data_IF_895123253745
#
_entry.id   IF_895123253745
#
_cell.length_a   1.000
_cell.length_b   1.000
_cell.length_c   1.000
_cell.angle_alpha   90.00
_cell.angle_beta   90.00
_cell.angle_gamma   90.00
#
_symmetry.space_group_name_H-M   'P 1'
#
loop_
_entity.id
_entity.type
_entity.pdbx_description
1 polymer ?
#
# COMPACT_ATOMS: atom_id res chain seq x y z
N UNK A 1 -4.41 -23.13 -6.56
CA UNK A 1 -4.47 -22.50 -7.44
C UNK A 1 -5.14 -21.02 -7.05
N UNK A 2 -4.02 -19.74 -7.83
CA UNK A 2 -5.32 -18.49 -7.12
C UNK A 2 -6.42 -17.81 -8.43
N UNK A 3 -7.26 -18.08 -8.15
CA UNK A 3 -8.56 -17.13 -8.86
C UNK A 3 -8.51 -15.92 -8.63
N UNK A 4 -7.71 -15.11 -7.67
CA UNK A 4 -8.39 -13.76 -7.77
C UNK A 4 -6.81 -12.92 -8.84
N UNK A 5 -7.68 -12.11 -9.86
CA UNK A 5 -6.81 -11.45 -10.77
C UNK A 5 -6.79 -10.43 -10.56
N UNK A 6 -5.49 -9.52 -10.43
CA UNK A 6 -5.91 -7.86 -10.19
C UNK A 6 -5.78 -6.83 -12.09
N UNK A 7 -6.94 -5.99 -12.34
CA UNK A 7 -7.17 -6.12 -14.10
C UNK A 7 -7.24 -4.32 -13.99
N UNK A 8 -6.41 -3.68 -14.10
CA UNK A 8 -6.47 -2.24 -14.68
C UNK A 8 -7.50 -2.48 -15.40
N UNK A 9 -8.42 -1.21 -14.78
CA UNK A 9 -9.79 -0.79 -15.61
C UNK A 9 -9.39 0.68 -16.15
N UNK A 10 -9.67 0.40 -17.40
CA UNK A 10 -8.86 1.70 -18.26
C UNK A 10 -10.10 2.92 -17.73
N UNK A 11 -11.20 2.64 -17.61
CA UNK A 11 -12.13 4.00 -17.22
C UNK A 11 -12.12 4.90 -16.28
N UNK A 12 -11.35 3.52 -14.97
CA UNK A 12 -11.37 4.10 -13.79
C UNK A 12 -9.97 4.34 -13.45
N UNK A 13 -9.04 3.86 -13.87
CA UNK A 13 -7.87 3.91 -13.77
C UNK A 13 -6.81 5.84 -13.50
N UNK A 14 -7.57 6.56 -14.15
CA UNK A 14 -7.31 7.86 -13.87
C UNK A 14 -7.66 8.10 -12.35
N UNK A 15 -8.99 8.44 -12.45
CA UNK A 15 -10.11 8.54 -11.19
C UNK A 15 -9.10 7.68 -10.18
N UNK A 16 -8.77 6.43 -10.22
CA UNK A 16 -8.13 6.32 -9.32
C UNK A 16 -6.62 6.59 -8.77
N UNK A 17 -5.72 6.58 -10.00
CA UNK A 17 -4.62 7.75 -9.77
C UNK A 17 -4.60 8.75 -8.91
N UNK A 18 -6.04 9.62 -9.24
CA UNK A 18 -6.45 11.39 -8.71
C UNK A 18 -6.33 10.75 -7.23
N UNK A 19 -6.90 9.72 -7.18
CA UNK A 19 -7.53 9.54 -5.53
C UNK A 19 -6.51 8.99 -4.76
N UNK A 20 -5.35 8.05 -5.21
CA UNK A 20 -4.30 7.66 -4.53
C UNK A 20 -3.55 8.80 -4.23
N UNK A 21 -3.37 9.71 -5.43
CA UNK A 21 -2.18 10.82 -5.31
C UNK A 21 -2.78 11.74 -4.36
N UNK A 22 -3.79 12.51 -4.21
CA UNK A 22 -4.50 12.85 -3.33
C UNK A 22 -4.25 12.85 -2.28
N UNK A 23 -4.15 11.11 -1.77
CA UNK A 23 -4.17 10.37 -0.30
C UNK A 23 -2.47 10.85 -0.43
N UNK A 24 -2.07 9.95 -1.25
CA UNK A 24 -0.30 10.17 -1.26
C UNK A 24 0.15 11.37 -0.52
N UNK A 25 0.15 12.75 -0.89
CA UNK A 25 0.17 14.03 -0.35
C UNK A 25 0.20 13.90 0.67
N UNK A 26 -0.56 13.60 1.62
CA UNK A 26 -0.78 13.32 3.04
C UNK A 26 -0.12 12.36 4.11
N UNK A 27 0.66 11.70 3.39
CA UNK A 27 1.48 10.95 3.61
C UNK A 27 2.52 11.09 5.24
N UNK A 28 2.90 10.56 5.95
CA UNK A 28 3.07 10.74 7.24
C UNK A 28 4.87 10.75 6.77
N UNK A 29 5.25 10.02 6.19
CA UNK A 29 6.53 9.85 6.02
C UNK A 29 7.04 9.97 4.16
N UNK A 30 7.94 11.44 4.18
CA UNK A 30 8.15 11.89 3.29
C UNK A 30 9.71 11.81 2.55
N UNK A 31 10.59 11.17 3.08
CA UNK A 31 11.85 10.74 2.76
C UNK A 31 11.44 8.52 3.21
N UNK A 32 11.30 8.23 1.76
CA UNK A 32 11.60 6.77 1.97
C UNK A 32 12.39 6.43 1.32
N UNK A 33 13.96 6.89 0.61
CA UNK A 33 14.61 6.31 0.64
C UNK A 33 15.18 4.79 0.77
N UNK A 34 15.05 4.14 -0.15
CA UNK A 34 15.34 2.32 -0.14
C UNK A 34 14.20 1.83 0.03
N UNK A 35 13.07 2.39 0.32
CA UNK A 35 11.39 1.68 0.59
C UNK A 35 10.81 2.00 -1.03
N UNK A 36 9.72 1.26 -0.94
CA UNK A 36 8.93 1.37 -2.41
C UNK A 36 8.31 2.70 -2.83
N UNK A 37 8.90 2.62 -4.07
CA UNK A 37 8.59 3.94 -5.12
C UNK A 37 7.09 4.24 -4.94
N UNK A 38 6.22 5.34 -5.36
CA UNK A 38 5.15 5.49 -5.40
C UNK A 38 4.15 5.13 -6.42
N UNK A 39 5.08 4.89 -7.61
CA UNK A 39 4.26 3.62 -8.71
C UNK A 39 4.37 2.35 -7.45
N UNK A 40 5.23 1.57 -7.53
CA UNK A 40 4.65 0.69 -6.69
C UNK A 40 3.48 0.54 -5.41
N UNK A 41 3.36 1.82 -4.54
CA UNK A 41 2.50 1.83 -3.44
C UNK A 41 1.73 1.77 -4.64
N UNK A 42 1.49 2.44 -5.16
CA UNK A 42 -0.29 2.66 -5.77
C UNK A 42 -0.54 1.83 -6.07
N UNK A 43 0.39 0.54 -6.90
CA UNK A 43 -0.09 -0.96 -7.92
C UNK A 43 -0.46 -1.79 -6.46
N UNK A 44 0.33 -1.31 -5.36
CA UNK A 44 -0.30 -2.23 -3.75
C UNK A 44 -2.25 -1.29 -3.68
N UNK A 45 -1.99 -0.37 -3.66
CA UNK A 45 -3.26 0.30 -2.88
C UNK A 45 -4.20 -0.20 -4.06
N UNK A 46 -3.88 0.00 -5.29
CA UNK A 46 -5.17 -0.96 -6.62
C UNK A 46 -5.40 -1.73 -6.28
N UNK A 47 -4.18 -2.71 -5.85
CA UNK A 47 -4.36 -4.20 -6.29
C UNK A 47 -5.22 -4.84 -4.49
N UNK A 48 -5.36 -3.80 -3.41
CA UNK A 48 -6.05 -4.05 -2.05
C UNK A 48 -7.50 -3.78 -2.69
N UNK A 49 -7.40 -2.55 -3.02
CA UNK A 49 -9.30 -1.93 -3.42
C UNK A 49 -9.57 -2.93 -3.87
N UNK A 50 -9.02 -3.41 -5.21
CA UNK A 50 -10.23 -4.87 -5.63
C UNK A 50 -9.95 -6.07 -5.07
N UNK A 51 -9.03 -7.01 -4.27
CA UNK A 51 -9.26 -7.60 -3.91
C UNK A 51 -9.95 -7.58 -1.77
N UNK A 52 -9.76 -6.76 -1.78
CA UNK A 52 -10.59 -6.15 -0.14
C UNK A 52 -10.47 -7.73 0.76
N UNK A 53 -8.85 -8.01 0.93
CA UNK A 53 -8.59 -9.01 1.81
C UNK A 53 -8.98 -8.56 3.17
N UNK A 54 -9.20 -9.85 4.07
CA UNK A 54 -9.55 -9.44 6.01
C UNK A 54 -7.94 -9.37 6.45
N UNK A 55 -7.29 -10.26 5.28
CA UNK A 55 -5.92 -10.32 6.45
C UNK A 55 -4.62 -10.17 5.44
N UNK A 56 -3.29 -9.09 5.83
CA UNK A 56 -2.42 -8.75 5.07
C UNK A 56 -1.54 -9.23 5.72
N UNK A 57 -0.62 -9.84 4.87
CA UNK A 57 1.14 -9.79 5.76
C UNK A 57 2.12 -9.41 4.59
N UNK A 58 2.70 -8.62 5.26
CA UNK A 58 3.75 -7.51 4.93
C UNK A 58 5.13 -7.64 5.51
N UNK A 59 5.97 -8.33 4.39
CA UNK A 59 7.22 -8.95 4.80
C UNK A 59 8.25 -7.44 3.95
N UNK A 60 8.92 -6.73 5.42
CA UNK A 60 10.25 -5.64 4.95
C UNK A 60 9.33 -4.26 5.28
N UNK A 61 9.01 -3.85 6.49
CA UNK A 61 8.75 -2.47 6.48
C UNK A 61 9.52 -1.44 6.41
N UNK A 62 10.66 -1.51 6.52
CA UNK A 62 11.36 -0.26 6.47
C UNK A 62 10.44 1.24 7.53
N UNK A 63 10.58 1.73 6.72
CA UNK A 63 10.25 3.14 7.54
C UNK A 63 8.55 3.34 7.76
N UNK A 64 8.00 2.34 7.26
CA UNK A 64 6.28 2.19 7.72
C UNK A 64 5.78 2.75 6.78
N UNK A 65 6.05 3.22 5.27
CA UNK A 65 4.58 3.81 4.25
C UNK A 65 4.19 3.13 3.80
N UNK A 66 4.71 1.76 3.31
CA UNK A 66 3.96 1.07 2.94
C UNK A 66 2.96 0.53 3.61
N UNK A 67 3.02 0.09 4.82
CA UNK A 67 2.13 -0.21 5.91
C UNK A 67 0.93 0.74 6.11
N UNK A 68 1.54 2.45 6.33
CA UNK A 68 0.49 3.39 5.79
C UNK A 68 -0.03 3.47 4.67
N UNK A 69 -0.38 2.79 3.81
CA UNK A 69 -0.64 2.38 2.14
C UNK A 69 -1.49 1.49 2.42
N UNK A 70 -1.32 0.38 2.99
CA UNK A 70 -2.03 -0.74 3.31
C UNK A 70 -3.25 -0.49 4.38
N UNK A 71 -3.19 0.18 5.73
CA UNK A 71 -4.14 0.78 6.22
C UNK A 71 -4.68 1.54 5.50
N UNK A 72 -4.63 2.90 4.98
CA UNK A 72 -5.72 3.15 3.83
C UNK A 72 -6.17 2.72 3.21
N UNK A 73 -5.66 2.10 2.29
CA UNK A 73 -6.55 0.98 1.44
C UNK A 73 -7.88 0.01 2.25
N UNK A 74 -7.57 -0.28 3.09
CA UNK A 74 -7.99 -1.32 4.01
C UNK A 74 -8.38 -1.24 5.46
N UNK A 75 -8.91 -0.04 5.75
CA UNK A 75 -9.05 0.61 7.14
C UNK A 75 -9.72 -0.51 8.29
N UNK A 76 -10.06 -1.71 8.00
CA UNK A 76 -10.45 -2.91 8.92
C UNK A 76 -9.82 -4.25 8.88
N UNK A 77 -8.51 -3.94 8.07
CA UNK A 77 -8.43 -5.42 7.94
C UNK A 77 -7.28 -5.45 8.64
N UNK A 78 -6.92 -6.49 8.96
CA UNK A 78 -5.98 -7.39 10.33
C UNK A 78 -4.34 -6.79 9.08
N UNK A 79 -3.31 -6.45 9.55
CA UNK A 79 -1.97 -5.85 9.10
C UNK A 79 -0.98 -6.79 10.27
N UNK A 80 -0.28 -7.67 9.73
CA UNK A 80 0.73 -8.34 10.12
C UNK A 80 1.89 -8.12 9.56
N UNK A 81 3.31 -7.41 10.38
CA UNK A 81 4.05 -6.73 9.40
C UNK A 81 5.38 -7.54 10.28
N UNK A 82 6.27 -8.07 9.21
CA UNK A 82 7.48 -8.79 9.85
C UNK A 82 8.81 -8.01 9.09
N UNK A 83 9.38 -7.10 9.82
CA UNK A 83 10.96 -7.20 9.53
C UNK A 83 11.76 -7.84 10.44
N UNK A 84 13.39 -7.57 10.01
CA UNK A 84 14.47 -8.17 9.91
C UNK A 84 15.03 -7.22 11.19
N UNK A 85 14.86 -5.79 11.41
CA UNK A 85 14.70 -4.71 11.97
C UNK A 85 13.76 -3.62 11.60
N UNK A 86 13.54 -2.91 13.38
CA UNK A 86 12.53 -2.05 13.46
C UNK A 86 12.94 -0.60 13.60
N UNK A 87 14.65 -0.39 13.49
CA UNK A 87 15.01 0.65 13.72
C UNK A 87 15.06 1.94 12.71
N UNK A 88 14.46 1.65 11.67
CA UNK A 88 14.02 2.87 10.71
C UNK A 88 12.66 3.07 10.28
N UNK A 89 11.84 2.15 11.55
CA UNK A 89 10.07 3.00 11.62
C UNK A 89 10.24 4.19 11.57
N UNK A 90 9.19 4.75 11.29
CA UNK A 90 8.71 5.90 11.62
C UNK A 90 7.68 6.75 11.50
N UNK A 91 6.53 5.44 11.09
CA UNK A 91 5.33 5.42 11.46
C UNK A 91 4.75 4.40 12.66
#
# INVERSE_FOLDING_TARGET
>A
MIDNKIVYDKDNLKESLDEFYSLYEKRPINDNHGGMTSSHLFNTWYALRQLKPKLVIESGVWKGLGTWVIEQALPEAKIISIDVTWHHLKY
#
